data_IF_431880469124
#
_entry.id   IF_431880469124
#
_cell.length_a   1.000
_cell.length_b   1.000
_cell.length_c   1.000
_cell.angle_alpha   90.00
_cell.angle_beta   90.00
_cell.angle_gamma   90.00
#
_symmetry.space_group_name_H-M   'P 1'
#
loop_
_entity.id
_entity.type
_entity.pdbx_description
1 polymer ?
#
# COMPACT_ATOMS: atom_id res chain seq x y z
N UNK A 1 16.09 12.17 13.87
CA UNK A 1 15.60 11.12 13.89
C UNK A 1 14.73 10.57 14.82
N UNK A 2 14.22 9.03 14.75
CA UNK A 2 12.62 8.75 15.18
C UNK A 2 11.55 8.83 14.82
N UNK A 3 11.62 9.17 13.29
CA UNK A 3 10.14 9.15 12.73
C UNK A 3 10.53 8.17 11.69
N UNK A 4 9.56 6.83 11.61
CA UNK A 4 9.89 5.85 11.05
C UNK A 4 8.81 5.69 9.58
N UNK A 5 8.54 5.63 8.51
CA UNK A 5 7.95 5.79 7.69
C UNK A 5 7.42 4.78 6.86
N UNK A 6 5.84 4.14 7.34
CA UNK A 6 5.77 3.32 6.75
C UNK A 6 4.41 3.31 5.66
N UNK A 7 4.63 2.52 4.42
CA UNK A 7 3.80 2.48 3.62
C UNK A 7 3.06 0.74 3.74
N UNK A 8 1.48 0.98 4.01
CA UNK A 8 0.57 -0.23 4.13
C UNK A 8 0.23 -0.06 2.53
N UNK A 9 0.03 -1.49 1.63
CA UNK A 9 -0.28 -2.04 0.77
C UNK A 9 -1.09 -3.26 1.03
N UNK A 10 -2.38 -2.96 0.11
CA UNK A 10 -3.51 -3.70 0.30
C UNK A 10 -2.46 -5.04 -0.72
N UNK A 11 -2.96 -6.35 -0.58
CA UNK A 11 -2.47 -7.64 -1.07
C UNK A 11 -2.40 -7.99 -2.57
N UNK A 12 -3.28 -6.87 -3.29
CA UNK A 12 -3.82 -7.19 -4.62
C UNK A 12 -4.35 -6.16 -4.97
N UNK A 13 -4.22 -6.00 -5.93
CA UNK A 13 -5.40 -4.95 -6.79
C UNK A 13 -6.86 -5.18 -6.89
N UNK A 14 -7.14 -6.15 -6.71
CA UNK A 14 -8.80 -6.94 -6.47
C UNK A 14 -8.98 -6.65 -4.97
N UNK A 15 -8.15 -6.58 -4.03
CA UNK A 15 -8.69 -6.37 -2.91
C UNK A 15 -8.75 -4.71 -2.81
N UNK A 16 -7.77 -4.16 -2.90
CA UNK A 16 -7.53 -3.03 -3.14
C UNK A 16 -9.08 -2.27 -3.21
N UNK A 17 -9.19 -2.51 -4.72
CA UNK A 17 -10.88 -1.80 -5.33
C UNK A 17 -12.03 -2.42 -4.33
N UNK A 18 -11.89 -3.38 -4.25
CA UNK A 18 -13.13 -4.33 -3.02
C UNK A 18 -13.30 -3.62 -2.09
N UNK A 19 -12.03 -3.01 -1.27
CA UNK A 19 -11.54 -2.50 0.42
C UNK A 19 -12.26 -1.05 -0.09
N UNK A 20 -11.61 -0.46 -1.00
CA UNK A 20 -12.26 1.05 -2.01
C UNK A 20 -13.72 1.47 -1.78
N UNK A 21 -14.60 -0.09 -2.59
CA UNK A 21 -15.90 -0.14 -3.04
C UNK A 21 -16.50 0.04 -2.16
N UNK A 22 -16.29 -0.36 -0.48
CA UNK A 22 -17.24 -0.97 0.80
C UNK A 22 -17.13 0.65 1.25
N UNK A 23 -16.15 1.47 1.15
CA UNK A 23 -16.43 2.48 1.59
C UNK A 23 -17.40 4.07 0.70
N UNK A 24 -18.17 3.00 0.31
CA UNK A 24 -18.93 4.25 -1.03
C UNK A 24 -20.62 3.56 -0.54
N UNK A 25 -21.46 4.57 -0.33
CA UNK A 25 -22.71 4.04 -0.19
C UNK A 25 -23.82 3.77 -1.56
N UNK A 26 -23.08 3.78 -2.50
CA UNK A 26 -23.45 2.87 -3.68
C UNK A 26 -22.66 3.29 -4.81
N UNK A 27 -23.38 2.30 -5.95
CA UNK A 27 -22.05 1.87 -7.09
C UNK A 27 -22.29 3.57 -7.51
N UNK A 28 -22.93 3.99 -7.72
CA UNK A 28 -22.65 5.51 -8.70
C UNK A 28 -21.81 6.23 -8.11
N UNK A 29 -21.48 6.10 -6.75
CA UNK A 29 -20.52 7.08 -5.82
C UNK A 29 -19.67 6.80 -6.17
N UNK A 30 -18.84 5.32 -5.73
CA UNK A 30 -18.09 4.84 -6.02
C UNK A 30 -17.70 4.91 -7.85
N UNK A 31 -18.47 4.62 -8.86
CA UNK A 31 -17.97 5.05 -9.68
C UNK A 31 -17.94 6.44 -10.34
N UNK A 32 -17.94 7.67 -9.45
CA UNK A 32 -17.63 8.90 -9.26
C UNK A 32 -15.87 9.51 -8.81
N UNK A 33 -16.41 8.92 -7.14
CA UNK A 33 -14.77 8.91 -6.92
C UNK A 33 -13.73 7.81 -7.35
N UNK A 34 -13.90 7.26 -8.02
CA UNK A 34 -13.40 6.16 -8.49
C UNK A 34 -11.73 6.78 -9.34
N UNK A 35 -12.05 7.29 -10.58
CA UNK A 35 -11.10 7.96 -10.83
C UNK A 35 -9.86 9.11 -10.32
N UNK A 36 -10.46 9.08 -9.28
CA UNK A 36 -9.49 9.86 -8.29
C UNK A 36 -8.79 9.32 -7.27
N UNK A 37 -8.67 8.58 -6.64
CA UNK A 37 -8.42 6.99 -6.08
C UNK A 37 -7.59 6.48 -6.65
N UNK A 38 -7.69 6.48 -7.69
CA UNK A 38 -7.20 5.72 -8.77
C UNK A 38 -6.08 6.52 -9.08
N UNK A 39 -5.81 7.77 -9.85
CA UNK A 39 -4.79 8.59 -9.72
C UNK A 39 -4.30 8.83 -8.45
N UNK A 40 -4.64 9.26 -7.57
CA UNK A 40 -3.73 9.30 -6.19
C UNK A 40 -3.15 7.88 -5.89
N UNK A 41 -3.60 6.95 -6.25
CA UNK A 41 -2.92 5.42 -5.47
C UNK A 41 -1.23 5.49 -6.54
N UNK A 42 -1.73 6.06 -7.85
CA UNK A 42 -0.56 5.49 -8.62
C UNK A 42 0.56 6.89 -8.00
N UNK A 43 0.04 7.79 -8.13
CA UNK A 43 1.36 8.86 -7.83
C UNK A 43 1.72 8.40 -5.94
N UNK A 44 1.01 8.16 -5.20
CA UNK A 44 1.02 7.84 -3.75
C UNK A 44 2.47 6.16 -3.72
N UNK A 45 2.12 5.61 -4.74
CA UNK A 45 3.02 4.69 -4.64
C UNK A 45 4.29 4.75 -5.48
N UNK A 46 3.95 5.24 -6.52
CA UNK A 46 5.29 5.89 -7.32
C UNK A 46 5.94 6.75 -6.42
N UNK A 47 5.65 7.64 -5.73
CA UNK A 47 6.76 8.53 -4.93
C UNK A 47 7.19 7.76 -4.04
N UNK A 48 6.45 6.67 -2.99
CA UNK A 48 6.75 5.75 -1.61
C UNK A 48 8.29 5.15 -2.30
N UNK A 49 7.98 4.08 -3.80
CA UNK A 49 8.71 3.40 -4.53
C UNK A 49 10.07 4.19 -4.42
N UNK A 50 10.23 5.87 -4.70
CA UNK A 50 11.15 6.49 -5.17
C UNK A 50 11.94 7.39 -4.18
N UNK A 51 11.13 7.19 -2.56
CA UNK A 51 11.58 7.31 -1.31
C UNK A 51 12.77 6.28 -0.52
N UNK A 52 14.29 6.30 -0.46
CA UNK A 52 14.68 4.91 0.17
C UNK A 52 14.34 4.88 1.46
N UNK A 53 13.48 6.06 2.49
CA UNK A 53 13.38 5.44 3.86
C UNK A 53 11.91 4.46 3.84
N UNK A 54 11.26 4.43 3.31
CA UNK A 54 9.61 4.06 3.22
C UNK A 54 9.96 2.45 3.81
N UNK A 55 9.26 2.07 4.58
CA UNK A 55 9.04 1.01 4.90
C UNK A 55 7.74 0.38 4.17
N UNK A 56 7.89 -0.86 3.41
CA UNK A 56 6.47 -1.08 2.88
C UNK A 56 6.26 -2.51 3.35
N UNK A 57 4.89 -2.40 4.05
CA UNK A 57 3.85 -3.50 4.73
C UNK A 57 3.09 -4.06 3.82
N UNK A 58 2.63 -5.38 3.11
CA UNK A 58 1.64 -6.08 3.10
C UNK A 58 0.60 -6.18 4.42
N UNK A 59 -0.62 -5.24 4.03
CA UNK A 59 -1.85 -5.24 4.81
C UNK A 59 -2.78 -6.52 4.18
N UNK A 60 -2.57 -7.94 4.85
CA UNK A 60 -3.64 -9.16 4.68
C UNK A 60 -4.16 -9.25 6.04
N UNK A 61 -3.22 -9.61 7.20
CA UNK A 61 -3.89 -9.67 8.42
C UNK A 61 -3.41 -9.08 8.96
N UNK A 62 -4.47 -8.39 9.90
CA UNK A 62 -4.43 -7.21 10.65
C UNK A 62 -3.45 -7.60 12.54
N UNK A 63 -3.70 -9.12 12.13
CA UNK A 63 -2.44 -9.36 13.47
C UNK A 63 -0.60 -9.22 13.18
N UNK A 64 -0.73 -10.15 11.78
CA UNK A 64 0.37 -10.20 11.03
C UNK A 64 1.03 -8.43 11.44
N UNK A 65 0.03 -7.38 10.57
CA UNK A 65 0.42 -6.11 10.06
C UNK A 65 0.77 -5.33 11.39
N UNK A 66 0.09 -5.87 12.23
CA UNK A 66 0.49 -4.69 13.44
C UNK A 66 1.94 -5.41 14.07
N UNK A 67 2.00 -6.51 14.10
CA UNK A 67 3.41 -7.48 14.80
C UNK A 67 5.14 -7.16 13.40
N UNK A 68 5.03 -7.02 11.93
CA UNK A 68 5.53 -6.47 11.37
C UNK A 68 6.15 -5.05 11.58
N UNK A 69 5.16 -4.08 11.70
CA UNK A 69 5.07 -2.65 11.86
C UNK A 69 5.82 -2.45 13.22
N UNK A 70 5.24 -3.36 14.16
CA UNK A 70 6.16 -3.15 15.83
C UNK A 70 7.59 -3.66 15.17
N UNK A 71 8.07 -4.52 14.97
CA UNK A 71 9.46 -5.21 14.54
C UNK A 71 10.16 -3.89 13.80
N UNK A 72 9.55 -3.43 12.49
CA UNK A 72 10.01 -2.43 11.99
C UNK A 72 10.04 -1.18 12.79
N UNK A 73 9.17 -0.71 13.40
CA UNK A 73 9.66 0.39 14.61
C UNK A 73 10.46 0.25 15.23
N UNK A 74 10.61 -0.68 16.33
CA UNK A 74 11.79 -1.03 16.92
C UNK A 74 13.30 -1.18 16.69
N UNK A 75 13.70 -1.57 15.10
CA UNK A 75 14.48 -1.85 15.17
C UNK A 75 14.46 -1.38 13.20
N UNK A 76 14.21 0.11 12.91
CA UNK A 76 13.83 0.28 11.40
C UNK A 76 15.42 0.40 10.30
N UNK A 77 16.24 0.08 11.30
CA UNK A 77 18.00 -0.30 10.65
C UNK A 77 18.08 -1.30 10.60
N UNK A 78 17.49 -2.64 10.78
CA UNK A 78 17.61 -3.64 10.42
C UNK A 78 16.75 -4.19 9.21
N UNK A 79 17.81 -5.06 7.99
CA UNK A 79 17.35 -5.62 6.59
C UNK A 79 15.85 -6.43 7.66
N UNK A 80 14.90 -6.04 6.55
CA UNK A 80 13.72 -6.58 6.69
C UNK A 80 13.28 -7.34 5.77
N UNK A 81 13.24 -8.97 5.22
CA UNK A 81 13.00 -9.65 4.13
C UNK A 81 11.42 -8.98 3.58
N UNK A 82 10.55 -9.09 4.55
CA UNK A 82 9.09 -8.32 4.51
C UNK A 82 9.08 -7.34 3.53
N UNK A 83 9.77 -6.12 3.92
CA UNK A 83 10.00 -5.23 3.61
C UNK A 83 10.38 -5.29 1.82
N UNK A 84 11.14 -6.15 1.58
CA UNK A 84 11.78 -6.70 -0.04
C UNK A 84 10.66 -7.28 -0.41
N UNK A 85 9.68 -8.17 -0.31
CA UNK A 85 8.95 -8.54 -0.80
C UNK A 85 7.80 -7.68 -1.20
N UNK A 86 7.59 -6.61 0.09
CA UNK A 86 6.16 -5.81 -0.34
C UNK A 86 6.19 -4.50 -1.17
N UNK A 87 8.17 -4.34 -1.34
CA UNK A 87 8.27 -3.26 -2.11
C UNK A 87 7.86 -4.14 -3.82
N UNK A 88 8.41 -5.37 -4.16
CA UNK A 88 7.92 -6.42 -5.70
C UNK A 88 6.37 -6.06 -5.21
N UNK A 89 5.77 -5.94 -4.09
CA UNK A 89 4.53 -5.99 -4.31
C UNK A 89 3.63 -4.62 -5.03
N UNK A 90 4.32 -3.84 -4.19
CA UNK A 90 4.00 -2.59 -4.46
C UNK A 90 4.41 -2.18 -5.58
N UNK A 91 5.74 -2.15 -6.64
CA UNK A 91 5.78 -2.36 -7.84
C UNK A 91 4.70 -3.34 -9.07
N UNK A 92 4.22 -4.41 -8.66
CA UNK A 92 3.54 -5.14 -8.86
C UNK A 92 1.57 -4.47 -9.31
N UNK A 93 1.90 -4.16 -7.77
CA UNK A 93 0.52 -3.37 -8.19
C UNK A 93 0.36 -1.94 -8.64
N UNK A 94 1.52 -1.23 -9.05
CA UNK A 94 1.76 0.11 -9.59
C UNK A 94 1.28 -0.41 -11.58
N UNK A 95 2.09 -1.28 -11.52
CA UNK A 95 1.40 -1.64 -12.52
C UNK A 95 0.57 -2.66 -12.90
N UNK A 96 -0.41 -2.82 -12.27
CA UNK A 96 -1.96 -3.25 -12.34
C UNK A 96 -3.14 -2.30 -12.41
N UNK A 97 -2.59 -1.13 -11.74
CA UNK A 97 -2.97 0.06 -11.71
C UNK A 97 -2.97 1.13 -12.66
N UNK A 98 -1.98 1.18 -13.56
CA UNK A 98 -1.63 1.80 -14.89
C UNK A 98 -2.26 0.97 -15.80
N UNK A 99 -2.63 0.01 -15.91
CA UNK A 99 -2.91 -1.03 -16.87
C UNK A 99 -4.27 -1.24 -16.96
N UNK A 100 -4.90 -0.84 -16.08
CA UNK A 100 -6.35 -0.96 -15.33
C UNK A 100 -6.73 0.36 -15.90
N UNK A 101 -6.07 2.00 -15.81
CA UNK A 101 -6.13 3.03 -16.20
C UNK A 101 -5.95 2.87 -18.28
#
# INVERSE_FOLDING_TARGET
PGVVAIFLLPPNYQEWRRRLSVRYASQEEFDREWPKRYNSAIREITHALEVPYYHFVINDDIDETARIVREIASKPDVYNRKDDEARLAARDLLEQLKAAG
#
